data_IF_796088150878
#
_entry.id   IF_796088150878
#
_cell.length_a   1.000
_cell.length_b   1.000
_cell.length_c   1.000
_cell.angle_alpha   90.00
_cell.angle_beta   90.00
_cell.angle_gamma   90.00
#
_symmetry.space_group_name_H-M   'P 1'
#
loop_
_entity.id
_entity.type
_entity.pdbx_description
1 polymer ?
#
# COMPACT_ATOMS: atom_id res chain seq x y z
N UNK A 1 -31.81 13.29 -2.80
CA UNK A 1 -30.44 13.21 -2.19
C UNK A 1 -29.87 12.30 -3.78
N UNK A 2 -28.26 12.55 -3.97
CA UNK A 2 -27.55 11.41 -4.35
C UNK A 2 -27.70 10.96 -3.25
N UNK A 3 -27.58 9.02 -3.49
CA UNK A 3 -27.29 8.07 -2.73
C UNK A 3 -25.27 8.19 -2.30
N UNK A 4 -25.75 8.57 -0.53
CA UNK A 4 -24.34 8.76 -0.36
C UNK A 4 -23.60 7.41 -0.20
N UNK A 5 -22.21 8.00 -0.98
CA UNK A 5 -21.51 6.53 -1.83
C UNK A 5 -20.63 5.96 -0.35
N UNK A 6 -20.71 4.71 -0.38
CA UNK A 6 -20.18 3.96 0.77
C UNK A 6 -18.78 3.98 0.93
N UNK A 7 -18.11 4.36 2.13
CA UNK A 7 -16.39 4.31 2.13
C UNK A 7 -15.95 3.23 1.91
N UNK A 8 -14.59 3.27 0.80
CA UNK A 8 -14.05 2.41 0.42
C UNK A 8 -12.77 2.91 1.52
N UNK A 9 -11.60 1.65 1.37
CA UNK A 9 -10.21 1.92 1.39
C UNK A 9 -9.08 0.70 0.32
N UNK A 10 -7.97 0.99 0.50
CA UNK A 10 -6.99 0.67 -0.14
C UNK A 10 -5.95 0.23 0.60
N UNK A 11 -5.82 -0.99 0.38
CA UNK A 11 -3.97 -1.64 1.47
C UNK A 11 -3.14 -2.18 0.38
N UNK A 12 -2.02 -2.17 0.78
CA UNK A 12 -0.64 -2.11 0.00
C UNK A 12 0.17 -2.88 0.63
N UNK A 13 0.30 -4.05 0.17
CA UNK A 13 2.22 -4.85 0.43
C UNK A 13 2.84 -4.83 -0.83
N UNK A 14 4.28 -3.65 -0.04
CA UNK A 14 4.73 -3.37 -0.86
C UNK A 14 6.23 -3.78 -0.89
N UNK A 15 6.67 -4.14 -2.36
CA UNK A 15 8.17 -4.64 -2.40
C UNK A 15 9.25 -3.91 -3.59
N UNK A 16 10.27 -4.52 -3.66
CA UNK A 16 10.98 -3.48 -4.83
C UNK A 16 10.49 -3.57 -6.17
N UNK A 17 9.93 -2.56 -6.54
CA UNK A 17 8.75 -2.06 -8.01
C UNK A 17 7.99 -2.62 -8.04
N UNK A 18 7.04 -3.62 -7.29
CA UNK A 18 6.03 -3.75 -6.96
C UNK A 18 5.33 -3.58 -5.63
N UNK A 19 3.28 -3.90 -6.11
CA UNK A 19 3.25 -3.96 -4.55
C UNK A 19 1.59 -4.94 -5.35
N UNK A 20 1.30 -5.67 -4.01
CA UNK A 20 -0.41 -6.38 -3.60
C UNK A 20 -1.03 -5.08 -3.51
N UNK A 21 -2.46 -4.81 -3.99
CA UNK A 21 -3.10 -3.79 -3.88
C UNK A 21 -4.53 -4.54 -3.54
N UNK A 22 -5.75 -4.33 -2.39
CA UNK A 22 -6.50 -4.56 -2.46
C UNK A 22 -7.53 -3.41 -2.01
N UNK A 23 -8.24 -3.33 -2.46
CA UNK A 23 -9.50 -2.50 -2.29
C UNK A 23 -10.62 -2.82 -1.92
N UNK A 24 -11.07 -2.34 -0.37
CA UNK A 24 -12.16 -2.71 0.60
C UNK A 24 -12.97 -1.99 0.51
N UNK A 25 -14.44 -2.47 0.64
CA UNK A 25 -15.50 -1.22 0.69
C UNK A 25 -16.65 -1.91 1.38
N UNK A 26 -17.67 -1.15 1.96
CA UNK A 26 -18.47 -1.02 2.85
C UNK A 26 -18.68 -1.26 4.10
N UNK A 27 -19.59 -1.33 5.20
CA UNK A 27 -19.57 -1.76 5.92
C UNK A 27 -18.18 -2.07 7.08
N UNK A 28 -17.57 -1.88 7.94
CA UNK A 28 -16.89 -2.96 8.91
C UNK A 28 -17.31 -4.29 9.53
N UNK A 29 -19.06 -4.01 9.21
CA UNK A 29 -19.53 -5.31 9.86
C UNK A 29 -19.91 -6.07 8.89
N UNK A 30 -19.42 -5.48 7.46
CA UNK A 30 -19.37 -6.59 6.15
C UNK A 30 -18.98 -5.88 5.21
N UNK A 31 -17.52 -6.07 5.26
CA UNK A 31 -16.69 -5.49 4.20
C UNK A 31 -16.79 -6.84 3.13
N UNK A 32 -16.13 -5.79 2.10
CA UNK A 32 -16.15 -6.79 0.72
C UNK A 32 -14.81 -6.30 -0.02
N UNK A 33 -14.49 -7.01 -0.75
CA UNK A 33 -13.43 -6.69 -2.16
C UNK A 33 -14.18 -6.18 -2.92
N UNK A 34 -13.36 -4.76 -3.63
CA UNK A 34 -13.90 -3.96 -5.00
C UNK A 34 -12.82 -4.47 -5.87
N UNK A 35 -11.73 -4.86 -5.58
CA UNK A 35 -10.73 -4.94 -6.65
C UNK A 35 -9.71 -5.48 -5.78
N UNK A 36 -8.96 -6.34 -6.33
CA UNK A 36 -7.48 -6.99 -6.22
C UNK A 36 -6.32 -6.86 -7.42
N UNK A 37 -5.16 -6.08 -7.08
CA UNK A 37 -4.53 -6.07 -8.26
C UNK A 37 -2.94 -6.19 -7.80
N UNK A 38 -2.16 -6.38 -8.72
CA UNK A 38 -0.82 -6.28 -8.53
C UNK A 38 -0.90 -5.41 -9.69
N UNK A 39 0.15 -4.21 -8.97
CA UNK A 39 0.64 -2.95 -9.28
C UNK A 39 2.43 -2.72 -9.55
N UNK A 40 2.53 -2.60 -10.44
CA UNK A 40 3.88 -1.94 -10.36
C UNK A 40 4.15 -0.97 -10.18
N UNK A 41 5.73 -0.64 -9.85
CA UNK A 41 5.97 0.85 -9.53
C UNK A 41 7.43 1.21 -9.99
N UNK A 42 7.80 0.38 -11.26
CA UNK A 42 8.87 0.83 -12.25
C UNK A 42 8.36 0.27 -13.33
N UNK A 43 9.00 0.54 -14.18
CA UNK A 43 8.78 -0.07 -15.80
C UNK A 43 9.91 -0.09 -16.02
N UNK A 44 10.52 -1.41 -17.35
CA UNK A 44 11.58 -1.15 -18.06
C UNK A 44 12.00 0.51 -18.62
N UNK A 45 12.87 0.77 -18.87
CA UNK A 45 14.46 0.45 -18.74
C UNK A 45 14.92 0.86 -16.70
N UNK A 46 14.12 1.34 -16.29
CA UNK A 46 14.56 1.43 -14.88
C UNK A 46 14.33 0.35 -13.82
N UNK A 47 15.65 0.06 -12.95
CA UNK A 47 15.38 -1.04 -11.93
C UNK A 47 14.03 -1.11 -11.67
N UNK A 48 14.40 -2.45 -10.61
CA UNK A 48 13.49 -2.78 -9.51
C UNK A 48 14.06 -2.63 -8.19
N UNK A 49 15.65 -2.52 -8.33
CA UNK A 49 16.56 -2.73 -7.20
C UNK A 49 17.36 -1.90 -7.48
N UNK A 50 17.37 0.05 -7.29
CA UNK A 50 17.66 0.88 -7.90
C UNK A 50 19.04 1.36 -6.80
N UNK A 51 19.11 1.33 -5.70
CA UNK A 51 19.92 0.89 -5.02
C UNK A 51 21.55 -0.25 -5.42
N UNK A 52 21.05 -0.90 -5.74
CA UNK A 52 21.77 -2.63 -6.34
C UNK A 52 22.15 -1.92 -7.32
N UNK A 53 22.10 -1.01 -8.10
CA UNK A 53 22.41 -1.06 -9.47
C UNK A 53 23.48 0.08 -9.16
N UNK A 54 22.70 1.42 -8.21
CA UNK A 54 23.18 2.66 -8.09
C UNK A 54 24.81 2.35 -7.64
N UNK A 55 24.71 1.11 -6.68
CA UNK A 55 25.97 0.22 -5.92
C UNK A 55 27.09 0.10 -6.85
N UNK A 56 26.54 -0.13 -8.20
CA UNK A 56 27.80 -0.91 -9.11
C UNK A 56 28.19 0.54 -10.28
N UNK A 57 27.30 1.42 -10.02
CA UNK A 57 27.73 2.46 -11.04
C UNK A 57 28.99 3.64 -10.01
N UNK A 58 29.26 4.67 -10.97
CA UNK A 58 29.63 5.59 -10.17
C UNK A 58 28.99 7.19 -9.23
N UNK A 59 29.08 7.63 -8.09
CA UNK A 59 28.51 8.21 -7.81
C UNK A 59 27.65 9.44 -8.19
N UNK A 60 27.52 9.90 -8.95
CA UNK A 60 26.72 10.62 -10.04
C UNK A 60 26.02 10.03 -10.74
N UNK A 61 25.96 9.28 -11.45
CA UNK A 61 25.04 8.07 -12.35
C UNK A 61 24.55 6.96 -10.62
N UNK A 62 24.94 7.15 -9.70
CA UNK A 62 24.05 6.46 -8.39
C UNK A 62 22.98 7.35 -8.24
N UNK A 63 23.27 8.71 -8.52
CA UNK A 63 22.04 9.32 -7.51
C UNK A 63 20.98 9.55 -8.78
N UNK A 64 21.47 9.46 -10.22
CA UNK A 64 20.57 9.62 -11.21
C UNK A 64 19.95 8.55 -10.93
N UNK A 65 20.23 7.22 -11.09
CA UNK A 65 19.29 6.03 -10.99
C UNK A 65 18.52 6.23 -10.01
N UNK A 66 18.85 6.47 -8.54
CA UNK A 66 17.89 6.53 -7.59
C UNK A 66 16.94 7.63 -7.71
N UNK A 67 17.14 8.61 -8.70
CA UNK A 67 16.38 9.88 -8.82
C UNK A 67 15.40 9.34 -9.62
N UNK A 68 15.66 8.78 -10.92
CA UNK A 68 14.41 8.87 -11.95
C UNK A 68 13.59 7.63 -11.43
N UNK A 69 13.88 6.34 -10.67
CA UNK A 69 13.47 5.48 -9.83
C UNK A 69 12.65 6.02 -9.05
N UNK A 70 12.42 6.61 -8.28
CA UNK A 70 11.84 7.46 -7.27
C UNK A 70 10.70 8.38 -7.74
N UNK A 71 11.22 8.80 -9.42
CA UNK A 71 10.16 9.91 -10.10
C UNK A 71 9.44 8.57 -10.86
N UNK A 72 9.72 8.00 -11.52
CA UNK A 72 8.67 6.83 -11.93
C UNK A 72 7.76 6.12 -10.69
N UNK A 73 8.38 5.61 -9.89
CA UNK A 73 7.49 5.32 -8.79
C UNK A 73 6.37 6.16 -7.96
N UNK A 74 6.79 7.27 -7.69
CA UNK A 74 5.55 8.82 -7.74
C UNK A 74 4.53 8.83 -9.14
N UNK A 75 4.55 8.71 -9.72
CA UNK A 75 4.17 8.65 -11.17
C UNK A 75 3.37 7.88 -11.40
N UNK A 76 3.64 6.65 -10.99
CA UNK A 76 3.11 4.74 -11.09
C UNK A 76 2.17 4.91 -10.12
N UNK A 77 2.53 5.44 -8.81
CA UNK A 77 1.82 5.09 -7.53
C UNK A 77 0.62 6.03 -7.64
N UNK A 78 0.89 7.39 -8.11
CA UNK A 78 -0.37 8.14 -8.24
C UNK A 78 -1.31 7.84 -9.22
N UNK A 79 -1.11 6.87 -10.44
CA UNK A 79 -1.62 6.97 -11.73
C UNK A 79 -2.76 5.68 -10.79
N UNK A 80 -1.97 4.59 -10.18
CA UNK A 80 -2.40 3.68 -9.65
C UNK A 80 -3.49 4.26 -8.54
N UNK A 81 -3.29 5.08 -7.81
CA UNK A 81 -4.24 5.57 -6.91
C UNK A 81 -5.18 5.84 -7.57
N UNK A 82 -5.35 7.06 -8.73
CA UNK A 82 -6.26 7.53 -9.11
C UNK A 82 -6.88 6.09 -9.95
N UNK A 83 -6.89 4.94 -10.56
CA UNK A 83 -7.00 4.25 -11.18
C UNK A 83 -8.18 3.69 -10.19
N UNK A 84 -8.17 3.58 -8.85
CA UNK A 84 -8.42 3.07 -7.71
C UNK A 84 -9.30 3.66 -7.23
N UNK A 85 -9.32 5.05 -7.20
CA UNK A 85 -10.55 5.90 -7.03
C UNK A 85 -12.11 5.93 -8.28
N UNK A 86 -11.32 5.74 -9.29
CA UNK A 86 -11.96 6.10 -10.70
C UNK A 86 -13.26 4.57 -10.42
N UNK A 87 -12.56 3.05 -10.07
CA UNK A 87 -12.59 1.88 -9.97
C UNK A 87 -13.92 1.92 -8.83
N UNK A 88 -13.49 2.29 -7.49
CA UNK A 88 -14.41 2.45 -6.57
C UNK A 88 -15.51 3.46 -6.72
N UNK A 89 -15.58 4.30 -7.14
CA UNK A 89 -16.46 5.11 -7.81
C UNK A 89 -17.39 4.66 -9.07
N UNK A 90 -17.15 3.89 -9.69
CA UNK A 90 -18.14 3.12 -10.85
C UNK A 90 -18.71 1.72 -9.84
N UNK A 91 -18.31 1.38 -8.99
CA UNK A 91 -19.05 0.38 -8.09
C UNK A 91 -19.98 1.29 -6.59
N UNK A 92 -19.95 2.92 -6.91
CA UNK A 92 -20.76 3.14 -5.85
C UNK A 92 -19.89 3.53 -4.34
N UNK A 93 -18.83 3.08 -4.46
CA UNK A 93 -17.72 3.57 -3.76
C UNK A 93 -17.07 5.07 -3.70
N UNK A 94 -16.56 5.70 -2.08
CA UNK A 94 -16.02 6.61 -2.32
C UNK A 94 -14.45 6.05 -1.72
N UNK A 95 -13.44 5.77 -1.99
CA UNK A 95 -12.16 5.81 -1.69
C UNK A 95 -11.42 6.43 -0.84
N UNK A 96 -11.37 6.54 0.78
CA UNK A 96 -11.54 7.73 1.50
C UNK A 96 -10.15 7.37 2.46
N UNK A 97 -9.45 6.49 1.97
CA UNK A 97 -8.15 6.04 3.50
C UNK A 97 -7.40 5.25 2.10
N UNK A 98 -6.35 5.33 2.84
CA UNK A 98 -5.64 3.38 2.39
C UNK A 98 -4.55 3.03 3.65
N UNK A 99 -4.17 1.78 3.47
CA UNK A 99 -3.04 1.10 4.56
C UNK A 99 -1.72 0.73 3.80
N UNK A 100 -0.94 1.00 4.55
CA UNK A 100 0.61 0.64 4.23
C UNK A 100 0.98 -0.53 5.01
N UNK A 101 1.79 -1.47 4.71
CA UNK A 101 2.53 -2.44 5.34
C UNK A 101 3.49 -1.83 5.59
N UNK A 102 3.91 -1.50 6.26
CA UNK A 102 5.44 -1.29 7.12
C UNK A 102 6.56 -2.23 7.48
N UNK A 103 7.35 -2.44 6.13
CA UNK A 103 8.62 -3.19 6.75
C UNK A 103 10.07 -2.29 7.34
N UNK A 104 11.08 -2.31 7.11
CA UNK A 104 12.04 -1.64 7.71
C UNK A 104 12.03 -0.13 7.74
N UNK A 105 12.39 0.71 9.01
CA UNK A 105 12.24 2.45 8.82
C UNK A 105 13.27 2.89 7.50
N UNK A 106 12.70 4.27 7.59
CA UNK A 106 13.70 5.29 6.72
C UNK A 106 14.76 4.80 6.56
N UNK A 107 15.59 4.81 5.32
CA UNK A 107 17.00 4.35 4.61
C UNK A 107 17.88 6.08 5.69
N UNK A 108 19.15 5.33 5.60
CA UNK A 108 20.15 6.74 6.27
C UNK A 108 19.83 7.82 5.30
N UNK A 109 20.16 8.75 6.05
CA UNK A 109 20.17 10.21 5.64
C UNK A 109 21.59 10.58 4.62
N UNK A 110 21.83 10.18 3.78
CA UNK A 110 22.26 9.96 2.72
C UNK A 110 22.38 8.82 1.90
N UNK A 111 22.92 8.94 0.66
CA UNK A 111 23.43 7.42 -0.72
C UNK A 111 24.44 6.80 0.20
N UNK A 112 25.78 7.12 0.65
CA UNK A 112 26.53 6.19 0.94
C UNK A 112 25.85 5.49 2.28
N UNK A 113 24.99 5.97 3.19
CA UNK A 113 24.91 5.28 4.30
C UNK A 113 23.43 4.49 3.81
N UNK A 114 22.44 4.60 2.55
CA UNK A 114 21.81 3.51 1.74
C UNK A 114 22.21 2.41 1.61
N UNK A 115 23.91 2.99 0.32
CA UNK A 115 24.55 2.03 -0.23
C UNK A 115 25.71 1.07 0.68
N UNK A 116 25.84 1.26 1.84
CA UNK A 116 26.40 0.53 2.73
C UNK A 116 26.57 -0.89 3.05
N UNK A 117 25.17 -1.46 3.04
CA UNK A 117 25.36 -2.52 3.08
C UNK A 117 24.14 -3.26 2.28
N UNK A 118 24.40 -4.81 1.93
CA UNK A 118 22.82 -5.20 1.45
C UNK A 118 21.54 -5.20 1.92
N UNK A 119 21.83 -5.14 3.85
CA UNK A 119 20.33 -4.60 4.38
C UNK A 119 19.96 -3.00 4.19
N UNK A 120 20.78 -2.24 4.01
CA UNK A 120 20.99 -0.84 3.78
C UNK A 120 19.89 -0.51 2.75
N UNK A 121 20.78 -0.91 1.38
CA UNK A 121 20.37 -1.08 -0.12
C UNK A 121 18.80 -1.96 -0.25
N UNK A 122 18.25 -2.98 0.53
CA UNK A 122 17.03 -3.38 0.52
C UNK A 122 15.89 -2.29 1.28
N UNK A 123 16.52 -2.23 2.28
CA UNK A 123 15.41 -1.06 3.40
C UNK A 123 15.56 -0.13 2.38
N UNK A 124 16.22 0.68 1.90
CA UNK A 124 16.22 2.04 0.86
C UNK A 124 15.18 1.48 -0.10
N UNK A 125 15.81 0.43 -1.29
CA UNK A 125 14.73 0.04 -2.07
C UNK A 125 12.52 -0.21 -1.53
N UNK A 126 12.58 -0.30 -0.41
CA UNK A 126 11.36 -1.00 0.07
C UNK A 126 10.78 0.26 0.82
N UNK A 127 11.54 1.21 1.16
CA UNK A 127 11.15 2.44 1.44
C UNK A 127 10.76 3.32 0.29
N UNK A 128 11.64 3.29 -0.73
CA UNK A 128 11.46 4.43 -1.86
C UNK A 128 9.79 3.97 -2.39
N UNK A 129 9.87 2.66 -2.82
CA UNK A 129 8.40 2.92 -3.32
C UNK A 129 7.08 2.47 -2.63
N UNK A 130 7.44 2.28 -1.16
CA UNK A 130 6.30 2.32 -0.39
C UNK A 130 6.03 4.17 -0.19
N UNK A 131 7.35 4.85 0.26
CA UNK A 131 7.01 6.36 0.27
C UNK A 131 6.34 7.00 -1.12
N UNK A 132 6.01 6.79 -2.38
CA UNK A 132 5.52 6.36 -3.49
C UNK A 132 4.43 6.41 -2.94
N UNK A 133 3.85 5.44 -3.01
CA UNK A 133 2.19 5.06 -2.66
C UNK A 133 1.85 5.83 -1.70
N UNK A 134 2.51 6.41 -0.38
CA UNK A 134 2.09 7.50 0.67
C UNK A 134 1.84 8.49 0.15
N UNK A 135 2.72 9.26 -0.44
CA UNK A 135 2.50 10.23 -1.11
C UNK A 135 1.45 10.92 -2.08
N UNK A 136 1.32 9.63 -2.76
CA UNK A 136 0.09 9.56 -4.10
C UNK A 136 -1.41 9.58 -3.23
N UNK A 137 -1.10 8.63 -2.12
CA UNK A 137 -2.66 8.55 -1.22
C UNK A 137 -2.69 9.99 -0.90
N UNK A 138 -1.75 10.65 -0.22
CA UNK A 138 -1.94 11.89 0.51
C UNK A 138 -2.49 12.93 -0.32
N UNK A 139 -1.44 13.06 -1.56
CA UNK A 139 -1.82 14.07 -2.47
C UNK A 139 -3.48 13.83 -2.98
N UNK A 140 -3.84 12.42 -3.18
CA UNK A 140 -5.01 12.39 -3.58
C UNK A 140 -6.21 12.34 -2.72
N UNK A 141 -5.76 13.00 -1.50
CA UNK A 141 -6.37 13.67 0.02
C UNK A 141 -7.07 12.20 0.26
N UNK A 142 -6.49 11.14 0.59
CA UNK A 142 -6.73 9.63 1.26
C UNK A 142 -5.83 9.99 2.72
N UNK A 143 -6.56 9.24 3.35
CA UNK A 143 -5.91 9.05 4.97
C UNK A 143 -4.92 7.87 4.98
N UNK A 144 -3.85 8.43 4.66
CA UNK A 144 -2.52 6.88 5.01
C UNK A 144 -2.34 7.10 6.33
N UNK A 145 -2.85 5.57 6.38
CA UNK A 145 -2.09 4.70 7.40
C UNK A 145 -0.68 3.66 7.46
N UNK A 146 -0.03 3.68 8.11
CA UNK A 146 0.87 2.75 8.27
C UNK A 146 0.72 1.66 9.17
N UNK A 147 0.94 0.64 8.77
CA UNK A 147 0.93 -0.47 9.98
C UNK A 147 1.91 -1.48 10.04
N UNK A 148 2.96 -1.84 10.98
CA UNK A 148 3.86 -2.29 11.15
C UNK A 148 3.39 -4.04 10.75
N UNK A 149 4.13 -5.03 9.72
CA UNK A 149 3.23 -6.30 9.18
C UNK A 149 2.61 -7.00 10.79
N UNK A 150 3.88 -7.47 11.57
CA UNK A 150 3.25 -7.91 12.80
C UNK A 150 2.41 -7.61 13.57
N UNK A 151 1.73 -6.24 13.61
CA UNK A 151 0.69 -5.73 14.48
C UNK A 151 -0.71 -5.84 13.54
N UNK A 152 -0.73 -6.09 12.05
CA UNK A 152 -1.61 -6.33 11.45
C UNK A 152 -2.88 -7.31 11.89
N UNK A 153 -2.82 -8.20 12.68
CA UNK A 153 -4.03 -8.89 13.07
C UNK A 153 -4.30 -8.01 14.21
N UNK A 154 -3.93 -7.55 15.39
CA UNK A 154 -4.38 -7.20 16.54
C UNK A 154 -4.97 -6.06 16.05
N UNK A 155 -4.65 -5.12 14.92
CA UNK A 155 -5.32 -3.66 14.59
C UNK A 155 -6.35 -3.68 13.79
N UNK A 156 -5.95 -4.86 12.82
CA UNK A 156 -7.44 -4.59 12.19
C UNK A 156 -8.85 -5.76 13.17
N UNK A 157 -8.58 -6.45 14.11
CA UNK A 157 -9.04 -7.38 15.25
C UNK A 157 -9.63 -6.25 15.81
N UNK A 158 -9.14 -4.71 16.53
CA UNK A 158 -9.58 -3.49 17.38
C UNK A 158 -10.43 -2.48 16.06
N UNK A 159 -9.40 -3.00 14.34
CA UNK A 159 -10.71 -2.16 13.99
C UNK A 159 -12.48 -2.43 13.65
N UNK A 160 -12.15 -3.78 13.13
CA UNK A 160 -13.65 -4.51 13.52
C UNK A 160 -14.18 -4.71 14.57
N UNK A 161 -13.50 -4.64 15.87
CA UNK A 161 -14.76 -4.76 17.29
C UNK A 161 -14.62 -6.69 17.63
N UNK A 162 -13.74 -7.36 16.75
CA UNK A 162 -13.74 -8.90 16.94
C UNK A 162 -12.21 -9.24 17.46
N UNK A 163 -11.82 -10.48 17.49
CA UNK A 163 -11.11 -11.48 17.57
C UNK A 163 -9.81 -11.58 15.97
N UNK A 164 -8.50 -11.65 16.59
CA UNK A 164 -7.52 -11.84 15.78
C UNK A 164 -7.87 -12.99 14.53
N UNK A 165 -8.57 -14.34 15.14
CA UNK A 165 -8.96 -15.51 14.54
C UNK A 165 -10.10 -15.18 13.88
N UNK A 166 -10.89 -14.39 13.94
CA UNK A 166 -12.14 -14.22 13.55
C UNK A 166 -11.53 -13.09 12.31
N UNK A 167 -10.94 -12.25 12.27
CA UNK A 167 -10.32 -11.51 11.42
C UNK A 167 -9.25 -12.32 10.26
N UNK A 168 -8.62 -13.33 10.74
CA UNK A 168 -8.03 -14.52 9.52
C UNK A 168 -9.32 -14.93 9.12
N UNK A 169 -10.17 -15.89 9.48
CA UNK A 169 -11.41 -16.43 9.19
C UNK A 169 -12.08 -15.03 8.25
N UNK A 170 -12.25 -14.38 8.28
CA UNK A 170 -12.67 -12.88 7.25
C UNK A 170 -12.07 -12.70 6.10
N UNK A 171 -10.57 -12.59 6.19
CA UNK A 171 -10.01 -12.13 5.32
C UNK A 171 -9.56 -13.85 4.51
N UNK A 172 -9.74 -14.57 4.89
CA UNK A 172 -10.15 -16.40 3.75
C UNK A 172 -11.68 -16.04 3.63
N UNK A 173 -12.28 -15.74 4.31
CA UNK A 173 -13.36 -15.35 2.80
C UNK A 173 -13.27 -14.26 2.13
N UNK A 174 -13.25 -13.36 1.99
CA UNK A 174 -12.89 -12.20 0.75
C UNK A 174 -12.25 -12.81 -0.14
N UNK A 175 -11.15 -13.92 0.22
CA UNK A 175 -10.42 -14.03 -0.57
C UNK A 175 -10.62 -15.39 -1.56
N UNK A 176 -11.79 -16.21 -0.93
CA UNK A 176 -12.34 -17.60 -1.83
C UNK A 176 -13.57 -16.71 -2.67
N UNK A 177 -14.10 -15.39 -2.12
CA UNK A 177 -15.29 -15.25 -3.03
C UNK A 177 -14.24 -14.02 -4.46
N UNK A 178 -13.05 -13.91 -4.24
CA UNK A 178 -12.23 -12.89 -4.97
C UNK A 178 -11.49 -13.96 -6.20
N UNK A 179 -11.51 -15.15 -5.40
CA UNK A 179 -10.59 -16.17 -6.73
C UNK A 179 -8.76 -15.85 -6.07
N UNK A 180 -8.12 -16.64 -6.64
CA UNK A 180 -6.72 -16.47 -6.48
C UNK A 180 -6.13 -15.52 -7.88
N UNK A 181 -4.90 -14.81 -7.64
CA UNK A 181 -4.35 -14.64 -5.98
C UNK A 181 -4.62 -14.43 -4.97
N UNK A 182 -4.28 -15.08 -3.81
CA UNK A 182 -4.68 -14.62 -2.12
C UNK A 182 -3.99 -15.34 -1.52
N UNK A 183 -2.29 -14.97 -1.92
CA UNK A 183 -1.54 -14.97 -1.47
C UNK A 183 -1.02 -14.33 0.44
N UNK A 184 -0.03 -14.02 0.97
CA UNK A 184 0.42 -13.44 2.03
C UNK A 184 0.25 -11.76 1.55
N UNK A 185 0.77 -11.83 0.59
CA UNK A 185 0.81 -10.33 0.22
C UNK A 185 -0.86 -9.34 0.32
N UNK A 186 -1.91 -10.11 -0.09
CA UNK A 186 -3.02 -9.51 -0.35
C UNK A 186 -3.73 -10.13 0.73
N UNK A 187 -3.42 -10.86 1.75
CA UNK A 187 -4.07 -11.16 3.01
C UNK A 187 -3.60 -9.84 4.07
N UNK A 188 -2.32 -9.64 3.87
CA UNK A 188 -1.78 -8.35 4.75
C UNK A 188 -2.34 -7.19 4.34
N UNK A 189 -2.37 -6.85 2.50
CA UNK A 189 -3.10 -5.84 1.97
C UNK A 189 -4.04 -5.55 2.81
N UNK A 190 -5.60 -6.72 2.79
CA UNK A 190 -6.49 -6.65 2.93
C UNK A 190 -6.48 -5.91 4.34
N UNK A 191 -5.93 -6.55 5.50
CA UNK A 191 -5.51 -6.33 7.24
C UNK A 191 -5.88 -4.71 7.35
N UNK A 192 -4.48 -4.25 6.28
CA UNK A 192 -4.05 -2.84 5.71
C UNK A 192 -5.17 -2.39 5.34
N UNK A 193 -6.10 -2.54 4.69
CA UNK A 193 -7.20 -1.71 4.15
C UNK A 193 -8.46 -1.47 5.19
N UNK A 194 -8.54 -2.33 6.05
CA UNK A 194 -9.58 -2.68 6.62
C UNK A 194 -9.27 -1.92 8.12
N UNK A 195 -8.06 -1.48 8.56
CA UNK A 195 -7.47 -0.79 9.66
C UNK A 195 -7.56 0.69 8.99
N UNK A 196 -7.18 0.69 7.54
CA UNK A 196 -7.26 2.25 7.15
C UNK A 196 -9.28 2.56 6.76
N UNK A 197 -10.07 1.87 6.51
CA UNK A 197 -11.50 2.15 6.54
C UNK A 197 -12.22 2.15 7.96
N UNK A 198 -11.64 1.15 9.01
CA UNK A 198 -12.43 1.65 9.93
C UNK A 198 -11.49 2.67 11.05
N UNK A 199 -10.25 3.66 10.84
CA UNK A 199 -9.27 5.14 11.35
C UNK A 199 -10.24 5.69 10.16
N UNK A 200 -11.06 5.84 9.03
CA UNK A 200 -11.61 6.80 8.02
C UNK A 200 -12.79 7.19 8.75
N UNK A 201 -13.75 6.06 9.43
CA UNK A 201 -14.93 5.83 10.10
C UNK A 201 -15.26 6.74 11.52
N UNK A 202 -14.25 6.75 12.16
CA UNK A 202 -13.76 7.26 13.06
C UNK A 202 -13.88 8.73 13.66
N UNK A 203 -14.06 8.95 12.12
CA UNK A 203 -14.17 10.90 12.47
C UNK A 203 -15.87 10.86 11.54
N UNK A 204 -16.55 10.18 11.99
CA UNK A 204 -17.83 11.82 11.10
C UNK A 204 -17.16 12.38 11.53
N UNK A 205 -18.15 13.80 11.26
CA UNK A 205 -17.93 14.90 12.16
C UNK A 205 -18.93 15.33 13.30
N UNK A 206 -18.45 15.77 14.60
CA UNK A 206 -19.39 16.60 15.02
C UNK A 206 -20.54 17.94 13.79
#
# INVERSE_FOLDING_TARGET
MPDRLEPAAIGFSSHSGWAAAVCVGGPLSAPCVIERSRLLLTTWPLPREPYHDAKRGGPDEAVEIVAAAAEEARVLAAEAVTGFAALAGAHGYELVASGQVLGGGKPGASLSQSLSTHAAMHGAEGWLFREALIEASQSSGLRAVGVIERELPARAAAALGTSEGEVGALVQLLGRDCGPPWGRDQKVATMAALIALGSASSRAPA
#
